data_IF_390005953749
#
_entry.id   IF_390005953749
#
_cell.length_a   1.000
_cell.length_b   1.000
_cell.length_c   1.000
_cell.angle_alpha   90.00
_cell.angle_beta   90.00
_cell.angle_gamma   90.00
#
_symmetry.space_group_name_H-M   'P 1'
#
loop_
_entity.id
_entity.type
_entity.pdbx_description
1 polymer ?
#
# COMPACT_ATOMS: atom_id res chain seq x y z
N UNK A 1 3.09 -30.71 0.67
CA UNK A 1 3.46 -29.24 1.26
C UNK A 1 4.86 -29.59 0.06
N UNK A 2 5.73 -30.68 0.31
CA UNK A 2 6.74 -30.98 -0.78
C UNK A 2 6.33 -31.14 -2.61
N UNK A 3 5.02 -31.70 -3.28
CA UNK A 3 4.82 -31.93 -4.03
C UNK A 3 4.63 -30.31 -5.03
N UNK A 4 3.79 -28.90 -3.81
CA UNK A 4 3.72 -27.99 -4.48
C UNK A 4 5.03 -27.10 -4.78
N UNK A 5 6.36 -27.33 -3.55
CA UNK A 5 7.36 -26.60 -3.49
C UNK A 5 7.89 -27.00 -4.99
N UNK A 6 7.97 -28.62 -4.95
CA UNK A 6 8.43 -28.75 -6.35
C UNK A 6 7.77 -28.16 -8.10
N UNK A 7 6.44 -28.02 -7.93
CA UNK A 7 6.05 -27.30 -8.85
C UNK A 7 5.98 -26.01 -8.78
N UNK A 8 6.59 -25.49 -8.00
CA UNK A 8 6.71 -23.83 -8.24
C UNK A 8 8.01 -23.82 -8.56
N UNK A 9 9.22 -24.72 -7.98
CA UNK A 9 10.28 -24.53 -8.65
C UNK A 9 10.74 -24.88 -10.11
N UNK A 10 9.90 -25.76 -10.42
CA UNK A 10 9.46 -26.37 -12.06
C UNK A 10 9.17 -25.86 -12.68
N UNK A 11 7.96 -25.24 -12.72
CA UNK A 11 7.08 -24.05 -13.31
C UNK A 11 7.38 -22.92 -13.10
N UNK A 12 8.59 -22.48 -12.18
CA UNK A 12 9.40 -21.12 -12.12
C UNK A 12 10.64 -20.83 -13.39
N UNK A 13 10.96 -22.14 -13.37
CA UNK A 13 11.98 -22.62 -14.14
C UNK A 13 11.92 -22.53 -15.98
N UNK A 14 10.80 -22.64 -16.20
CA UNK A 14 10.36 -23.22 -17.74
C UNK A 14 9.54 -21.96 -18.04
N UNK A 15 9.15 -20.79 -17.32
CA UNK A 15 8.94 -19.38 -17.58
C UNK A 15 7.09 -19.70 -17.99
N UNK A 16 6.32 -20.38 -17.58
CA UNK A 16 5.09 -20.84 -17.63
C UNK A 16 3.86 -20.41 -16.25
N UNK A 17 4.15 -19.11 -15.52
CA UNK A 17 4.05 -18.31 -15.05
C UNK A 17 2.48 -18.28 -14.80
N UNK A 18 1.71 -18.09 -15.61
CA UNK A 18 0.30 -18.37 -16.01
C UNK A 18 -0.70 -20.07 -15.59
N UNK A 19 0.23 -21.00 -15.76
CA UNK A 19 0.33 -22.17 -15.71
C UNK A 19 0.38 -22.53 -14.06
N UNK A 20 1.28 -21.14 -13.20
CA UNK A 20 1.53 -21.72 -12.25
C UNK A 20 0.59 -20.94 -11.39
N UNK A 21 0.24 -19.58 -11.88
CA UNK A 21 -1.12 -18.85 -11.38
C UNK A 21 -2.14 -19.75 -10.87
N UNK A 22 -2.14 -20.71 -12.14
CA UNK A 22 -4.00 -21.36 -11.75
C UNK A 22 -3.72 -22.19 -11.21
N UNK A 23 -2.62 -23.32 -11.12
CA UNK A 23 -2.44 -24.31 -10.11
C UNK A 23 -2.11 -23.39 -8.21
N UNK A 24 -1.75 -22.63 -8.31
CA UNK A 24 -1.83 -21.70 -6.96
C UNK A 24 -2.92 -21.83 -6.47
N UNK A 25 -3.91 -21.17 -7.21
CA UNK A 25 -5.19 -20.74 -7.06
C UNK A 25 -5.61 -22.07 -6.78
N UNK A 26 -5.35 -23.25 -7.31
CA UNK A 26 -6.29 -24.46 -7.39
C UNK A 26 -5.72 -25.55 -6.01
N UNK A 27 -4.78 -24.63 -5.52
CA UNK A 27 -4.08 -25.37 -4.69
C UNK A 27 -3.94 -24.52 -3.02
N UNK A 28 -4.97 -23.50 -3.03
CA UNK A 28 -5.21 -22.64 -1.93
C UNK A 28 -5.89 -23.34 -0.84
N UNK A 29 -6.88 -24.07 -1.02
CA UNK A 29 -7.17 -25.18 0.70
C UNK A 29 -6.40 -25.87 1.12
N UNK A 30 -5.41 -26.67 0.18
CA UNK A 30 -4.28 -26.92 0.56
C UNK A 30 -3.38 -26.23 1.40
N UNK A 31 -2.79 -25.59 1.08
CA UNK A 31 -2.05 -24.24 1.49
C UNK A 31 -2.51 -24.05 2.82
N UNK A 32 -3.97 -23.95 3.37
CA UNK A 32 -4.47 -23.82 4.13
C UNK A 32 -4.27 -24.09 5.40
N UNK A 33 -4.29 -26.03 4.74
CA UNK A 33 -4.44 -26.77 5.60
C UNK A 33 -2.82 -27.13 6.41
N UNK A 34 -1.93 -27.03 5.29
CA UNK A 34 -0.43 -27.54 5.48
C UNK A 34 0.17 -26.25 6.52
N UNK A 35 -0.39 -25.03 6.87
CA UNK A 35 0.29 -23.71 7.55
C UNK A 35 1.17 -24.00 8.21
N UNK A 36 1.41 -25.06 9.43
CA UNK A 36 2.70 -25.09 9.76
C UNK A 36 3.83 -25.62 9.26
N UNK A 37 3.99 -26.57 8.10
CA UNK A 37 4.83 -25.96 7.33
C UNK A 37 5.40 -25.12 6.34
N UNK A 38 4.88 -24.06 6.08
CA UNK A 38 4.79 -22.93 5.26
C UNK A 38 6.25 -22.30 5.60
N UNK A 39 6.73 -22.00 6.77
CA UNK A 39 7.79 -21.33 7.57
C UNK A 39 9.05 -21.76 7.09
N UNK A 40 8.92 -23.67 7.07
CA UNK A 40 10.04 -24.11 6.52
C UNK A 40 10.38 -24.05 5.16
N UNK A 41 9.05 -23.89 4.60
CA UNK A 41 9.58 -23.87 3.05
C UNK A 41 9.82 -22.87 2.36
N UNK A 42 9.27 -21.55 2.68
CA UNK A 42 9.77 -20.13 2.77
C UNK A 42 11.05 -19.78 2.78
N UNK A 43 11.66 -20.28 3.84
CA UNK A 43 13.03 -20.16 3.97
C UNK A 43 14.06 -21.17 2.80
N UNK A 44 13.31 -22.14 2.40
CA UNK A 44 14.07 -22.78 1.35
C UNK A 44 14.13 -21.81 0.16
N UNK A 45 12.78 -21.31 -0.52
CA UNK A 45 12.70 -20.57 -1.61
C UNK A 45 13.20 -19.36 -1.64
N UNK A 46 13.81 -18.78 -2.87
CA UNK A 46 14.33 -17.64 -3.50
C UNK A 46 13.62 -16.98 -3.87
N UNK A 47 12.90 -15.75 -2.92
CA UNK A 47 11.58 -14.81 -3.14
C UNK A 47 12.11 -13.83 -4.47
N UNK A 48 13.25 -13.72 -5.68
CA UNK A 48 13.44 -13.58 -6.66
C UNK A 48 12.65 -14.12 -7.67
N UNK A 49 13.59 -15.47 -7.59
CA UNK A 49 12.87 -16.08 -8.37
C UNK A 49 11.24 -17.14 -8.55
N UNK A 50 11.20 -17.05 -7.06
CA UNK A 50 9.31 -17.69 -6.95
C UNK A 50 8.56 -16.94 -6.75
N UNK A 51 8.78 -15.67 -6.55
CA UNK A 51 7.76 -14.47 -6.14
C UNK A 51 6.06 -14.75 -6.13
N UNK A 52 6.10 -15.06 -7.37
CA UNK A 52 4.52 -15.79 -7.34
C UNK A 52 4.03 -16.72 -6.55
N UNK A 53 4.63 -17.63 -5.96
CA UNK A 53 4.57 -19.14 -4.90
C UNK A 53 4.75 -18.01 -3.48
N UNK A 54 6.04 -17.50 -3.42
CA UNK A 54 6.28 -17.17 -2.18
C UNK A 54 5.32 -15.86 -1.50
N UNK A 55 4.79 -15.34 -2.50
CA UNK A 55 3.41 -14.84 -2.57
C UNK A 55 2.45 -15.42 -1.76
N UNK A 56 1.91 -16.29 -2.54
CA UNK A 56 0.36 -17.20 -2.32
C UNK A 56 0.93 -18.34 -0.91
N UNK A 57 2.31 -18.15 -0.83
CA UNK A 57 2.56 -18.84 0.64
C UNK A 57 2.65 -17.92 1.77
N UNK A 58 3.22 -16.80 2.06
CA UNK A 58 3.42 -15.82 3.03
C UNK A 58 2.26 -15.09 2.89
N UNK A 59 0.92 -15.30 2.00
CA UNK A 59 -0.51 -14.58 2.51
C UNK A 59 -1.26 -15.79 3.11
N UNK A 60 -0.95 -16.64 2.57
CA UNK A 60 -1.45 -18.13 3.91
C UNK A 60 -1.10 -18.12 5.08
N UNK A 61 0.39 -17.86 5.48
CA UNK A 61 1.07 -17.77 6.58
C UNK A 61 0.30 -16.94 7.50
N UNK A 62 -0.17 -15.65 6.61
CA UNK A 62 -0.59 -14.34 7.39
C UNK A 62 -2.01 -14.52 7.96
N UNK A 63 -2.47 -15.37 7.44
CA UNK A 63 -3.82 -15.75 7.73
C UNK A 63 -4.01 -16.51 9.43
N UNK A 64 -2.57 -17.41 9.40
CA UNK A 64 -2.85 -18.11 10.61
C UNK A 64 -2.15 -17.60 11.46
N UNK A 65 -1.16 -16.33 11.28
CA UNK A 65 -0.55 -15.92 12.44
C UNK A 65 -1.37 -15.29 13.49
N UNK A 66 -1.48 -15.69 14.84
CA UNK A 66 -2.99 -15.57 15.74
C UNK A 66 -1.63 -15.37 16.96
N UNK A 67 -0.35 -15.33 17.18
CA UNK A 67 0.17 -14.74 17.58
C UNK A 67 0.88 -13.89 18.02
N UNK A 68 1.35 -12.60 18.84
CA UNK A 68 1.57 -11.48 18.71
C UNK A 68 3.41 -11.18 18.72
N UNK A 69 3.79 -12.92 19.31
CA UNK A 69 5.27 -13.43 19.26
C UNK A 69 5.64 -13.91 17.50
N UNK A 70 4.59 -14.25 16.82
CA UNK A 70 5.19 -14.73 15.77
C UNK A 70 4.99 -13.22 14.33
N UNK A 71 4.59 -12.37 14.69
CA UNK A 71 4.84 -10.96 14.22
C UNK A 71 5.92 -10.62 13.48
N UNK A 72 6.88 -10.36 14.57
CA UNK A 72 7.98 -10.00 14.16
C UNK A 72 8.96 -10.67 12.81
N UNK A 73 8.92 -12.06 13.17
CA UNK A 73 9.72 -13.13 12.68
C UNK A 73 9.19 -12.79 10.81
N UNK A 74 7.25 -12.63 10.51
CA UNK A 74 6.80 -12.42 9.32
C UNK A 74 6.82 -11.01 9.24
N UNK A 75 7.15 -10.00 9.74
CA UNK A 75 7.45 -8.64 9.40
C UNK A 75 8.90 -8.70 8.80
N UNK A 76 9.58 -9.51 9.12
CA UNK A 76 11.24 -9.30 8.38
C UNK A 76 10.76 -10.29 6.78
N UNK A 77 10.25 -11.44 7.18
CA UNK A 77 10.21 -12.11 5.90
C UNK A 77 9.66 -11.45 4.73
N UNK A 78 8.46 -10.61 5.30
CA UNK A 78 7.23 -9.87 4.57
C UNK A 78 8.42 -9.00 3.91
N UNK A 79 8.82 -7.81 4.89
CA UNK A 79 9.78 -6.76 4.33
C UNK A 79 10.80 -7.22 3.32
N UNK A 80 11.46 -8.23 3.36
CA UNK A 80 12.21 -8.79 2.57
C UNK A 80 11.73 -9.06 1.24
N UNK A 81 10.84 -9.71 1.20
CA UNK A 81 9.73 -10.23 0.09
C UNK A 81 9.10 -8.54 -0.53
N UNK A 82 8.90 -8.17 0.34
CA UNK A 82 8.43 -6.51 -0.65
C UNK A 82 9.03 -5.44 -1.20
N UNK A 83 11.02 -5.81 -0.66
CA UNK A 83 11.81 -4.94 -1.45
C UNK A 83 12.37 -5.94 -3.01
N UNK A 84 12.70 -7.55 -2.76
CA UNK A 84 13.00 -8.31 -3.24
C UNK A 84 12.12 -9.03 -4.57
N UNK A 85 11.27 -8.97 -4.37
CA UNK A 85 10.39 -9.31 -5.20
C UNK A 85 10.25 -8.96 -6.79
N UNK A 86 9.99 -10.00 -8.17
CA UNK A 86 10.01 -10.02 -9.20
C UNK A 86 8.37 -9.23 -10.02
N UNK A 87 8.69 -7.99 -10.48
CA UNK A 87 7.37 -7.29 -10.87
C UNK A 87 6.56 -7.92 -11.81
N UNK A 88 6.91 -8.53 -12.41
CA UNK A 88 6.59 -9.36 -13.67
C UNK A 88 5.43 -10.20 -12.79
N UNK A 89 6.14 -11.13 -12.02
CA UNK A 89 5.18 -12.59 -11.46
C UNK A 89 4.21 -11.79 -10.60
N UNK A 90 4.26 -10.48 -9.85
CA UNK A 90 3.28 -10.19 -9.22
C UNK A 90 2.32 -8.89 -9.46
N UNK A 91 2.86 -8.54 -11.05
CA UNK A 91 0.93 -8.29 -11.87
C UNK A 91 0.46 -9.34 -12.06
N UNK A 92 0.73 -10.26 -12.10
CA UNK A 92 -0.34 -11.57 -12.36
C UNK A 92 -1.20 -11.77 -11.50
N UNK A 93 -1.01 -11.41 -10.14
CA UNK A 93 -1.46 -11.33 -8.79
C UNK A 93 -1.74 -10.33 -8.15
N UNK A 94 -2.12 -8.97 -8.69
CA UNK A 94 -2.32 -7.40 -7.76
C UNK A 94 -3.00 -7.79 -6.52
N UNK A 95 -4.04 -8.34 -6.71
CA UNK A 95 -5.36 -8.65 -5.66
C UNK A 95 -4.74 -9.65 -4.03
N UNK A 96 -3.57 -10.28 -4.70
CA UNK A 96 -3.10 -11.30 -3.32
C UNK A 96 -2.14 -10.56 -2.39
N UNK A 97 -1.03 -9.86 -3.88
CA UNK A 97 -0.26 -8.72 -2.89
C UNK A 97 -0.65 -7.38 -2.71
N UNK A 98 -1.76 -6.92 -3.03
CA UNK A 98 -2.83 -6.00 -2.11
C UNK A 98 -3.02 -6.49 -0.62
N UNK A 99 -3.49 -7.91 -0.58
CA UNK A 99 -3.91 -8.35 0.32
C UNK A 99 -2.66 -8.46 1.55
N UNK A 100 -1.71 -9.01 0.96
CA UNK A 100 -0.55 -9.16 1.81
C UNK A 100 -0.08 -8.19 2.41
N UNK A 101 -0.21 -7.01 1.42
CA UNK A 101 0.42 -5.49 1.80
C UNK A 101 0.05 -5.08 2.94
N UNK A 102 -1.64 -5.09 3.09
CA UNK A 102 -2.47 -4.45 4.21
C UNK A 102 -2.14 -5.17 5.29
N UNK A 103 -2.10 -6.50 5.23
CA UNK A 103 -1.81 -7.26 6.27
C UNK A 103 -0.16 -7.00 6.97
N UNK A 104 0.33 -7.04 6.19
CA UNK A 104 2.23 -6.12 6.73
C UNK A 104 1.76 -4.96 7.22
N UNK A 105 1.18 -4.08 7.04
CA UNK A 105 0.80 -2.68 7.75
C UNK A 105 0.16 -3.02 8.75
N UNK A 106 -1.18 -3.90 9.23
CA UNK A 106 -1.66 -4.12 10.28
C UNK A 106 -0.63 -4.77 11.08
N UNK A 107 -0.09 -5.62 10.54
CA UNK A 107 1.05 -5.97 11.50
C UNK A 107 1.77 -5.73 12.20
N UNK A 108 2.67 -4.56 11.27
CA UNK A 108 3.48 -3.33 11.97
C UNK A 108 3.11 -2.01 12.47
N UNK A 109 2.04 -1.78 12.23
CA UNK A 109 1.46 -1.08 13.24
C UNK A 109 0.86 -1.49 14.04
N UNK A 110 0.19 -3.02 14.70
CA UNK A 110 0.58 -3.51 15.59
C UNK A 110 1.37 -3.62 16.81
N UNK A 111 2.28 -3.86 15.92
CA UNK A 111 3.51 -3.97 16.80
C UNK A 111 4.40 -2.84 16.73
N UNK A 112 3.71 -1.58 17.01
CA UNK A 112 4.10 -0.51 17.54
C UNK A 112 5.37 -0.01 16.54
N UNK A 113 5.73 -0.41 15.55
CA UNK A 113 6.81 0.46 14.70
C UNK A 113 6.25 0.44 12.98
N UNK A 114 5.70 1.33 12.93
CA UNK A 114 4.89 1.68 12.03
C UNK A 114 6.09 2.49 10.50
N UNK A 115 7.47 2.76 10.87
CA UNK A 115 8.58 3.35 10.69
C UNK A 115 8.75 1.72 9.92
N UNK A 116 9.34 1.25 10.44
CA UNK A 116 9.84 0.30 9.48
C UNK A 116 9.05 -0.76 8.36
N UNK A 117 7.50 -0.21 8.24
CA UNK A 117 6.86 -1.06 7.26
C UNK A 117 7.03 0.26 6.28
N UNK A 118 7.03 1.24 6.22
CA UNK A 118 7.52 2.68 4.83
C UNK A 118 8.06 2.03 3.52
N UNK A 119 9.56 2.03 4.29
CA UNK A 119 10.23 1.60 3.23
C UNK A 119 10.16 0.14 2.32
N UNK A 120 9.53 -0.90 3.07
CA UNK A 120 9.31 -2.06 2.16
C UNK A 120 7.79 -1.86 1.76
N UNK A 121 6.88 -0.68 2.23
CA UNK A 121 5.78 -0.89 1.31
C UNK A 121 6.15 -0.08 -0.07
N UNK A 122 6.79 1.08 0.18
CA UNK A 122 7.31 2.01 -1.14
C UNK A 122 7.81 1.38 -2.10
N UNK A 123 8.77 0.47 -1.70
CA UNK A 123 9.22 -0.61 -2.55
C UNK A 123 8.33 -1.72 -3.53
N UNK A 124 7.55 -2.31 -2.38
CA UNK A 124 6.46 -2.94 -3.39
C UNK A 124 5.45 -2.21 -3.98
N UNK A 125 5.12 -0.84 -3.88
CA UNK A 125 4.21 0.18 -4.58
C UNK A 125 4.97 0.25 -6.05
N UNK A 126 6.29 0.72 -5.97
CA UNK A 126 7.43 1.00 -7.65
C UNK A 126 7.39 -0.23 -8.17
N UNK A 127 7.53 -2.10 -7.49
CA UNK A 127 7.07 -2.61 -8.43
C UNK A 127 5.93 -3.54 -8.89
N UNK A 128 4.85 -2.85 -8.24
CA UNK A 128 3.02 -3.36 -8.19
C UNK A 128 3.21 -2.74 -9.64
N UNK A 129 3.40 -0.75 -9.72
CA UNK A 129 3.12 0.12 -10.42
C UNK A 129 3.33 -0.28 -11.79
N UNK A 130 2.78 -0.32 -13.06
CA UNK A 130 3.08 -0.32 -14.41
C UNK A 130 3.96 1.33 -14.60
N UNK A 131 3.27 2.21 -14.70
CA UNK A 131 3.95 3.78 -14.51
C UNK A 131 3.58 4.43 -12.98
N UNK A 132 4.65 5.61 -12.65
CA UNK A 132 4.42 6.42 -11.64
C UNK A 132 2.82 7.05 -11.59
N UNK A 133 2.28 7.74 -12.76
CA UNK A 133 0.95 7.38 -12.50
C UNK A 133 -0.51 6.99 -12.14
N UNK A 134 -0.07 5.50 -11.98
CA UNK A 134 -0.86 4.68 -11.69
C UNK A 134 -1.24 4.37 -9.97
N UNK A 135 -2.55 4.58 -9.69
CA UNK A 135 -3.23 5.17 -8.03
C UNK A 135 -2.70 2.92 -8.07
N UNK A 136 -2.56 2.55 -6.99
CA UNK A 136 -2.88 1.60 -6.06
C UNK A 136 -2.90 1.58 -4.60
N UNK A 137 -3.77 0.56 -4.03
CA UNK A 137 -4.21 0.54 -2.72
C UNK A 137 -3.17 1.11 -1.99
N UNK A 138 -1.52 0.41 -2.42
CA UNK A 138 -0.58 0.73 -1.26
C UNK A 138 -0.27 1.93 -1.09
N UNK A 139 -0.78 3.04 -1.89
CA UNK A 139 -0.24 4.29 -1.61
C UNK A 139 -1.44 5.12 -0.60
N UNK A 140 -2.41 4.61 0.02
CA UNK A 140 -3.25 4.73 1.03
C UNK A 140 -2.29 4.35 2.12
N UNK A 141 -2.64 2.81 2.27
CA UNK A 141 -1.67 1.73 3.01
C UNK A 141 -0.27 2.46 3.44
N UNK A 142 0.79 2.75 2.45
CA UNK A 142 1.55 3.85 3.29
C UNK A 142 1.96 5.02 4.10
N UNK A 143 0.26 5.82 3.41
CA UNK A 143 0.40 7.36 3.89
C UNK A 143 0.13 6.66 5.11
N UNK A 144 -0.95 5.76 5.30
CA UNK A 144 -0.97 5.80 7.16
C UNK A 144 -0.27 5.28 7.57
N UNK A 145 0.83 5.11 7.00
CA UNK A 145 1.86 3.94 8.39
C UNK A 145 2.70 5.99 8.65
N UNK A 146 3.05 6.39 7.34
CA UNK A 146 3.61 7.57 7.57
C UNK A 146 2.74 8.70 8.46
N UNK A 147 1.46 8.73 8.90
CA UNK A 147 0.56 9.51 9.41
C UNK A 147 1.10 9.02 11.03
N UNK A 148 0.70 7.36 11.26
CA UNK A 148 1.29 6.91 12.59
C UNK A 148 2.66 7.02 13.17
N UNK A 149 3.54 7.09 12.01
CA UNK A 149 5.25 7.13 12.27
C UNK A 149 5.62 8.47 12.80
N UNK A 150 4.45 9.60 12.10
CA UNK A 150 4.56 10.78 12.27
C UNK A 150 5.94 11.51 11.09
N UNK A 151 6.18 10.41 9.91
CA UNK A 151 7.31 10.48 9.21
C UNK A 151 6.29 11.63 7.83
N UNK A 152 6.52 12.69 7.75
CA UNK A 152 5.77 13.15 6.80
C UNK A 152 6.75 13.34 5.51
N UNK A 153 7.87 13.68 5.85
CA UNK A 153 8.91 13.33 4.78
C UNK A 153 9.45 12.34 3.68
N UNK A 154 8.81 10.93 4.53
CA UNK A 154 8.60 9.77 3.56
C UNK A 154 7.35 9.88 3.02
N UNK A 155 6.19 10.43 2.95
CA UNK A 155 5.06 10.45 2.55
C UNK A 155 5.47 11.55 1.45
N UNK A 156 6.49 12.59 1.07
CA UNK A 156 6.83 13.54 -0.29
C UNK A 156 6.43 12.69 -1.34
N UNK A 157 7.17 11.67 -1.62
CA UNK A 157 7.61 10.96 -2.81
C UNK A 157 5.34 10.45 -3.16
N UNK A 158 4.67 10.14 -2.32
CA UNK A 158 3.42 9.66 -2.74
C UNK A 158 2.16 11.01 -2.95
N UNK A 159 2.85 12.31 -2.57
CA UNK A 159 1.89 13.22 -2.11
C UNK A 159 2.68 14.39 -3.40
N UNK A 160 3.33 14.54 -3.64
CA UNK A 160 4.10 15.56 -4.65
C UNK A 160 3.96 14.95 -6.23
N UNK A 161 3.85 13.61 -6.17
CA UNK A 161 3.12 12.72 -7.39
C UNK A 161 1.85 13.16 -7.60
N UNK A 162 1.22 13.66 -8.85
CA UNK A 162 0.01 13.73 -9.62
C UNK A 162 -0.35 11.94 -10.18
N UNK A 163 -1.03 11.80 -9.37
CA UNK A 163 -1.98 10.19 -9.73
C UNK A 163 -2.63 10.40 -10.67
N UNK A 164 -2.95 10.35 -12.03
CA UNK A 164 -3.90 10.38 -12.95
C UNK A 164 -4.36 9.49 -14.06
N UNK A 165 -4.21 8.13 -13.23
CA UNK A 165 -4.61 6.90 -14.01
C UNK A 165 -5.06 5.62 -12.51
N UNK A 166 -5.99 5.43 -13.11
CA UNK A 166 -6.53 4.67 -11.79
C UNK A 166 -7.32 3.24 -12.76
N UNK A 167 -6.67 2.31 -12.75
CA UNK A 167 -6.82 1.28 -13.71
C UNK A 167 -7.33 0.11 -12.75
N UNK A 168 -8.35 -0.05 -12.34
CA UNK A 168 -8.87 -1.12 -11.03
C UNK A 168 -8.60 -2.70 -11.49
N UNK A 169 -8.48 -3.06 -13.11
CA UNK A 169 -8.35 -4.73 -13.22
C UNK A 169 -6.70 -4.90 -13.38
N UNK A 170 -5.69 -4.00 -12.83
CA UNK A 170 -4.40 -4.31 -12.89
C UNK A 170 -3.43 -3.71 -11.71
N UNK A 171 -4.08 -2.84 -10.80
CA UNK A 171 -3.74 -2.95 -9.57
C UNK A 171 -4.44 -3.05 -8.41
N UNK A 172 -6.17 -3.96 -8.81
CA UNK A 172 -7.41 -3.91 -7.76
C UNK A 172 -7.50 -2.69 -6.98
N UNK A 173 -7.95 -1.61 -7.38
CA UNK A 173 -7.92 -0.36 -6.66
C UNK A 173 -9.58 -0.55 -6.57
N UNK A 174 -9.91 0.02 -5.19
CA UNK A 174 -11.55 -0.01 -5.22
C UNK A 174 -11.27 1.66 -4.92
N UNK A 175 -12.73 2.12 -5.42
CA UNK A 175 -13.36 3.61 -5.05
C UNK A 175 -12.30 3.66 -3.55
N UNK A 176 -13.23 3.38 -2.23
CA UNK A 176 -12.67 3.29 -1.41
C UNK A 176 -10.80 3.72 -0.97
N UNK A 177 -10.59 2.95 -1.74
CA UNK A 177 -8.99 2.91 -1.62
C UNK A 177 -8.34 4.53 -2.37
N UNK A 178 -9.39 4.69 -3.06
CA UNK A 178 -9.20 6.52 -3.91
C UNK A 178 -9.68 7.23 -2.73
N UNK A 179 -10.23 7.45 -2.13
CA UNK A 179 -10.69 8.24 -1.06
C UNK A 179 -9.94 8.20 0.21
N UNK A 180 -9.07 7.00 0.05
CA UNK A 180 -8.51 7.06 1.71
C UNK A 180 -7.09 7.69 1.54
N UNK A 181 -6.59 7.32 -0.04
CA UNK A 181 -5.53 8.06 -0.89
C UNK A 181 -5.75 9.69 -0.42
N UNK A 182 -6.80 10.47 -0.74
CA UNK A 182 -7.04 11.44 -0.93
C UNK A 182 -7.06 12.14 0.72
N UNK A 183 -8.08 11.22 1.49
CA UNK A 183 -7.93 11.95 2.90
C UNK A 183 -6.33 11.87 3.64
N UNK A 184 -5.65 10.75 3.57
CA UNK A 184 -4.32 10.53 4.40
C UNK A 184 -3.54 11.30 3.33
N UNK A 185 -3.29 11.72 1.99
CA UNK A 185 -2.30 12.26 1.15
C UNK A 185 -2.70 13.73 1.79
N UNK A 186 -3.57 14.19 1.64
CA UNK A 186 -4.14 15.49 2.43
C UNK A 186 -3.75 15.81 3.66
N UNK A 187 -3.35 15.03 4.98
CA UNK A 187 -3.04 14.92 5.85
C UNK A 187 -1.62 15.03 6.04
N UNK A 188 -1.22 14.31 5.35
CA UNK A 188 0.47 14.31 4.95
C UNK A 188 0.76 15.76 4.50
N UNK A 189 0.52 16.01 3.67
CA UNK A 189 0.58 17.43 3.18
C UNK A 189 0.33 18.39 4.04
N UNK A 190 -0.55 18.80 4.67
CA UNK A 190 -0.71 19.71 5.92
C UNK A 190 0.08 19.21 6.80
N UNK A 191 0.74 18.12 6.99
CA UNK A 191 1.72 17.40 8.49
C UNK A 191 3.49 18.54 7.98
N UNK A 192 3.33 18.79 6.62
CA UNK A 192 4.59 19.21 5.88
C UNK A 192 4.39 21.03 5.51
N UNK A 193 3.12 21.47 6.24
CA UNK A 193 2.75 22.89 5.99
C UNK A 193 2.37 23.08 4.21
N UNK A 194 2.16 22.08 3.66
CA UNK A 194 1.52 21.94 2.23
C UNK A 194 -0.12 22.54 2.25
N UNK A 195 -0.41 23.53 2.50
CA UNK A 195 -2.46 23.56 2.65
C UNK A 195 -2.69 24.12 1.44
N UNK A 196 -2.24 24.17 0.37
CA UNK A 196 -2.60 24.56 -0.79
C UNK A 196 -2.92 23.24 -1.57
N UNK A 197 -1.96 21.98 -1.29
CA UNK A 197 -2.27 20.78 -2.14
C UNK A 197 -2.83 20.15 -1.20
N UNK A 198 -2.92 20.28 -0.16
CA UNK A 198 -4.17 19.74 1.40
C UNK A 198 -5.46 19.74 0.45
N UNK A 199 -6.25 21.00 0.39
CA UNK A 199 -7.04 21.68 0.61
C UNK A 199 -7.62 20.89 -1.54
N UNK A 200 -6.52 20.61 -2.72
CA UNK A 200 -7.09 20.06 -3.48
C UNK A 200 -7.22 18.62 -3.08
N UNK A 201 -6.41 17.92 -2.65
CA UNK A 201 -6.79 16.38 -2.11
C UNK A 201 -7.69 16.13 -1.20
N UNK A 202 -8.08 17.10 -0.35
CA UNK A 202 -9.44 16.81 0.38
C UNK A 202 -10.76 17.36 -0.32
N UNK A 203 -10.46 18.16 -1.28
CA UNK A 203 -11.43 18.61 -2.55
C UNK A 203 -12.00 17.23 -3.49
N UNK A 204 -10.55 16.41 -4.08
CA UNK A 204 -10.99 15.26 -4.87
C UNK A 204 -11.78 14.31 -3.77
N UNK A 205 -11.18 14.29 -2.75
CA UNK A 205 -12.29 13.41 -1.58
C UNK A 205 -13.73 13.51 -1.69
N UNK A 206 -14.15 14.56 -1.34
CA UNK A 206 -15.66 14.93 -1.39
C UNK A 206 -16.19 15.23 -2.96
N UNK A 207 -15.30 15.14 -3.46
CA UNK A 207 -15.90 15.42 -5.00
C UNK A 207 -15.93 14.35 -5.79
N UNK A 208 -15.18 13.21 -5.73
CA UNK A 208 -15.35 11.96 -6.20
C UNK A 208 -16.51 10.85 -5.93
N UNK A 209 -17.02 10.51 -6.96
CA UNK A 209 -18.12 9.86 -7.38
C UNK A 209 -18.48 8.52 -6.23
N UNK A 210 -19.06 8.77 -5.00
CA UNK A 210 -19.61 7.45 -4.21
C UNK A 210 -21.31 7.85 -3.91
N UNK A 211 -21.70 6.30 -3.83
CA UNK A 211 -22.92 5.61 -3.91
C UNK A 211 -23.21 6.04 -2.44
N UNK A 212 -22.70 6.03 -1.88
CA UNK A 212 -22.75 6.03 -0.37
C UNK A 212 -21.44 7.04 0.00
N UNK A 213 -22.38 8.36 1.14
CA UNK A 213 -21.56 8.99 2.19
C UNK A 213 -20.54 8.12 3.04
N UNK A 214 -19.44 8.07 3.38
CA UNK A 214 -18.59 7.74 3.52
C UNK A 214 -18.12 8.17 4.77
N UNK A 215 -17.95 7.79 6.24
CA UNK A 215 -17.22 8.74 7.19
C UNK A 215 -15.86 9.53 7.12
N UNK A 216 -15.08 8.70 5.52
CA UNK A 216 -14.43 9.03 5.06
C UNK A 216 -14.19 10.38 4.49
N UNK A 217 -15.54 10.48 3.88
CA UNK A 217 -16.06 12.17 3.27
C UNK A 217 -16.52 12.82 4.35
N UNK A 218 -17.03 12.55 5.14
CA UNK A 218 -16.90 13.35 5.92
C UNK A 218 -16.10 13.93 6.74
N UNK A 219 -15.08 12.95 7.40
CA UNK A 219 -14.06 13.27 7.82
C UNK A 219 -12.83 14.11 7.08
N UNK A 220 -13.13 14.26 5.65
CA UNK A 220 -12.20 15.13 4.98
C UNK A 220 -13.12 16.54 4.92
N UNK A 221 -14.46 16.19 4.42
CA UNK A 221 -14.95 17.67 4.74
C UNK A 221 -14.60 18.30 5.93
N UNK A 222 -14.94 18.15 7.48
CA UNK A 222 -14.72 18.84 8.65
C UNK A 222 -13.30 19.29 8.40
N UNK A 223 -11.74 18.41 7.66
CA UNK A 223 -10.57 18.78 7.89
C UNK A 223 -10.67 20.00 7.16
N UNK A 224 -10.98 19.67 5.45
CA UNK A 224 -11.31 20.91 4.83
C UNK A 224 -12.10 22.66 5.51
N UNK A 225 -13.28 22.33 5.78
CA UNK A 225 -13.71 23.42 6.33
C UNK A 225 -13.02 24.34 7.47
N UNK A 226 -12.10 23.03 8.19
CA UNK A 226 -11.21 23.53 9.35
C UNK A 226 -10.49 24.80 8.50
N UNK A 227 -9.42 24.08 7.46
CA UNK A 227 -8.25 24.64 7.31
C UNK A 227 -9.28 26.13 6.30
N UNK A 228 -9.83 25.81 5.71
CA UNK A 228 -10.44 27.17 5.06
C UNK A 228 -11.04 28.14 6.20
N UNK A 229 -11.32 27.96 7.21
CA UNK A 229 -11.92 28.65 8.37
C UNK A 229 -10.72 29.07 9.22
N UNK A 230 -10.20 28.39 9.64
CA UNK A 230 -9.34 28.46 10.59
C UNK A 230 -8.17 29.31 9.96
N UNK A 231 -7.71 29.41 8.68
CA UNK A 231 -7.11 30.00 8.15
C UNK A 231 -7.65 31.89 7.77
N UNK A 232 -8.82 31.78 7.83
CA UNK A 232 -9.62 33.00 7.94
C UNK A 232 -9.29 34.09 9.25
N UNK A 233 -8.42 34.30 9.97
CA UNK A 233 -8.22 34.61 11.03
C UNK A 233 -6.76 35.67 10.68
N UNK A 234 -6.17 35.72 9.53
CA UNK A 234 -5.14 36.21 9.19
C UNK A 234 -4.62 36.31 7.85
N UNK A 235 -5.16 36.09 6.44
CA UNK A 235 -5.02 36.61 5.65
C UNK A 235 -6.17 37.22 4.65
N UNK A 236 -7.02 37.85 4.99
CA UNK A 236 -7.80 38.94 4.42
C UNK A 236 -7.03 40.55 4.30
N UNK A 237 -6.23 40.39 3.87
CA UNK A 237 -5.32 41.65 3.13
C UNK A 237 -4.34 41.83 2.17
N UNK A 238 -4.34 41.31 1.08
CA UNK A 238 -4.37 42.37 -0.27
C UNK A 238 -4.67 41.22 -1.51
N UNK A 239 -4.95 42.39 -2.29
CA UNK A 239 -5.11 41.93 -4.02
C UNK A 239 -3.92 41.60 -4.56
N UNK A 240 -4.06 41.26 -5.72
CA UNK A 240 -2.59 41.27 -6.81
C UNK A 240 -2.17 40.68 -6.80
N UNK A 241 -1.82 39.50 -8.04
CA UNK A 241 -0.98 39.24 -8.95
C UNK A 241 0.73 38.95 -8.38
N UNK A 242 1.20 38.01 -8.87
CA UNK A 242 2.19 37.35 -9.12
C UNK A 242 3.59 37.19 -8.43
N UNK A 243 4.64 35.72 -8.06
CA UNK A 243 5.84 36.28 -7.66
C UNK A 243 6.16 36.06 -6.61
N UNK A 244 6.39 34.64 -6.53
CA UNK A 244 7.94 34.20 -6.03
C UNK A 244 7.75 34.33 -4.41
N UNK A 245 8.09 33.42 -3.68
CA UNK A 245 9.08 32.78 -3.21
C UNK A 245 9.14 33.43 -1.37
N UNK A 246 9.22 32.34 -0.32
CA UNK A 246 9.67 32.84 0.90
C UNK A 246 8.88 32.40 2.13
N UNK A 247 9.16 31.40 2.81
CA UNK A 247 9.06 30.97 4.26
C UNK A 247 7.76 31.55 4.86
N UNK A 248 6.95 30.78 5.41
CA UNK A 248 6.52 31.11 7.04
C UNK A 248 7.34 29.90 8.36
N UNK A 249 7.78 31.36 9.12
CA UNK A 249 8.05 31.13 10.32
C UNK A 249 6.61 29.87 11.04
#
# INVERSE_FOLDING_TARGET
MDNLKNSIIGLSAQDTIQQLHNTLKSSEAVLNQGHAQIAGVLADLDPVQHSLGYLYLLNAHARHLDSPAGDGAFIELAARFLRDCAAAQIQLAPAVFAQLCRRFKERVAAAGAPRLGILPLLSALQRLRPSPEHLTPMHADALQLCLLARAYSAAAPLVDQDISRVEPARTAVTASDLQLYCLYGGMAAAGRKQWARALELWLQAVTAPTFVASAITLAAYKKRARCVWGGGGGARGSGGRAGMGGNCR
#
